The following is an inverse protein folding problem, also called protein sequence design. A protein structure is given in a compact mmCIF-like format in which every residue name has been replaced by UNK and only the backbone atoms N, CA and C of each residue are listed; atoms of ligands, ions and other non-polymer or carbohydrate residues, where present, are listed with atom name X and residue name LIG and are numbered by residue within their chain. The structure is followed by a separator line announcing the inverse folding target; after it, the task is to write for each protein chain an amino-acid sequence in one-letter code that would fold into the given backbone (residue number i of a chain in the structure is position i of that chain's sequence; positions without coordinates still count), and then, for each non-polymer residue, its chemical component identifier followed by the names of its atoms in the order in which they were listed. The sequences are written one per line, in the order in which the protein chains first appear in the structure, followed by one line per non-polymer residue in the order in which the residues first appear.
data_IF_281514432325
#
_entry.id   IF_281514432325
#
_cell.length_a   1.000
_cell.length_b   1.000
_cell.length_c   1.000
_cell.angle_alpha   90.00
_cell.angle_beta   90.00
_cell.angle_gamma   90.00
#
_symmetry.space_group_name_H-M   'P 1'
#
loop_
_entity.id
_entity.type
_entity.pdbx_description
1 polymer ?
#
# COMPACT_ATOMS: atom_id res chain seq x y z
N UNK A 1 66.05 -55.37 -25.47
CA UNK A 1 64.75 -55.03 -25.60
C UNK A 1 64.05 -54.06 -24.45
N UNK A 2 64.42 -53.33 -24.28
CA UNK A 2 64.45 -52.22 -22.44
C UNK A 2 63.16 -52.04 -22.96
N UNK A 3 61.89 -52.23 -21.97
CA UNK A 3 60.61 -51.70 -22.07
C UNK A 3 60.55 -50.49 -21.09
N UNK A 4 60.57 -49.26 -21.64
CA UNK A 4 60.07 -48.03 -20.77
C UNK A 4 58.60 -48.10 -19.93
N UNK A 5 58.63 -48.34 -18.44
CA UNK A 5 57.38 -48.13 -18.04
C UNK A 5 57.09 -46.49 -17.98
N UNK A 6 56.57 -45.79 -18.53
CA UNK A 6 55.44 -44.58 -18.14
C UNK A 6 54.84 -44.11 -16.91
N UNK A 7 55.60 -43.98 -16.20
CA UNK A 7 54.66 -43.57 -14.75
C UNK A 7 53.94 -42.27 -15.21
N UNK A 8 52.44 -42.43 -15.32
CA UNK A 8 51.65 -41.04 -15.47
C UNK A 8 51.27 -40.50 -13.95
N UNK A 9 52.35 -39.66 -13.53
CA UNK A 9 51.84 -38.64 -12.64
C UNK A 9 50.39 -38.35 -12.73
N UNK A 10 49.08 -38.71 -11.53
CA UNK A 10 47.92 -37.75 -11.84
C UNK A 10 48.35 -36.64 -10.79
N UNK A 11 48.47 -35.29 -10.74
CA UNK A 11 48.42 -34.34 -9.95
C UNK A 11 46.58 -33.72 -9.66
N UNK A 12 46.50 -34.04 -8.61
CA UNK A 12 45.18 -34.06 -8.35
C UNK A 12 45.11 -32.39 -8.43
N UNK A 13 44.27 -31.74 -9.01
CA UNK A 13 44.07 -29.99 -8.98
C UNK A 13 42.98 -29.73 -8.18
N UNK A 14 43.07 -29.99 -6.73
CA UNK A 14 42.67 -28.93 -5.60
C UNK A 14 41.99 -27.72 -6.61
N UNK A 15 40.97 -28.06 -6.73
CA UNK A 15 40.13 -26.53 -7.19
C UNK A 15 39.67 -25.75 -5.58
N UNK A 16 40.53 -24.58 -5.07
CA UNK A 16 39.85 -23.98 -3.97
C UNK A 16 39.12 -23.41 -4.60
N UNK A 17 37.59 -23.91 -4.36
CA UNK A 17 36.36 -22.71 -4.35
C UNK A 17 36.43 -21.31 -3.72
N UNK A 18 37.14 -20.32 -3.95
CA UNK A 18 36.46 -18.81 -3.41
C UNK A 18 34.80 -18.81 -3.31
N UNK A 19 34.34 -19.53 -1.66
CA UNK A 19 33.08 -18.98 -1.57
C UNK A 19 32.87 -17.53 -1.50
N UNK A 20 31.86 -16.98 -2.44
CA UNK A 20 31.28 -15.43 -2.13
C UNK A 20 31.47 -14.93 -1.22
N UNK A 21 32.27 -14.38 -0.38
CA UNK A 21 32.24 -13.67 0.85
C UNK A 21 30.17 -12.92 0.68
N UNK A 22 29.67 -13.39 1.05
CA UNK A 22 28.34 -12.07 1.04
C UNK A 22 28.31 -11.62 2.18
N UNK A 23 28.75 -10.11 1.83
CA UNK A 23 29.07 -9.42 2.89
C UNK A 23 27.70 -8.79 3.34
N UNK A 24 27.24 -9.68 4.10
CA UNK A 24 25.49 -9.43 4.81
C UNK A 24 25.90 -7.07 5.41
N UNK A 25 25.26 -6.65 4.02
CA UNK A 25 25.20 -5.00 4.23
C UNK A 25 24.45 -5.12 5.86
N UNK A 26 25.41 -4.61 6.68
CA UNK A 26 24.32 -4.59 8.14
C UNK A 26 23.77 -3.26 8.17
N UNK A 27 22.37 -4.23 8.82
CA UNK A 27 21.16 -3.07 8.22
C UNK A 27 21.26 -2.49 9.81
N UNK A 28 21.91 -0.63 9.12
CA UNK A 28 21.49 0.40 10.10
C UNK A 28 19.88 0.52 10.10
N UNK A 29 19.57 0.28 11.30
CA UNK A 29 17.90 0.54 11.85
C UNK A 29 18.18 1.96 12.98
N UNK A 30 18.02 2.78 12.24
CA UNK A 30 17.61 3.95 13.50
C UNK A 30 15.67 4.20 14.11
N UNK A 31 15.46 4.07 15.29
CA UNK A 31 14.27 3.66 16.05
C UNK A 31 14.05 5.28 16.25
N UNK A 32 12.55 5.65 16.01
CA UNK A 32 12.00 7.76 16.25
C UNK A 32 10.79 7.16 16.88
N UNK A 33 10.90 7.65 17.86
CA UNK A 33 9.46 7.96 18.57
C UNK A 33 8.84 9.31 18.58
N UNK A 34 7.47 9.15 18.01
CA UNK A 34 6.48 10.08 17.20
C UNK A 34 7.17 10.70 16.37
N UNK A 35 7.00 9.64 15.13
CA UNK A 35 7.14 10.49 13.31
C UNK A 35 5.66 11.26 13.56
N UNK A 36 6.09 12.73 12.67
CA UNK A 36 5.42 13.68 12.29
C UNK A 36 6.26 14.60 11.16
N UNK A 37 5.95 13.84 9.90
CA UNK A 37 6.59 14.30 8.89
C UNK A 37 5.27 15.01 7.56
N UNK A 38 5.81 15.85 6.85
CA UNK A 38 5.18 16.78 5.64
C UNK A 38 5.55 16.78 4.47
N UNK A 39 5.09 16.17 3.83
CA UNK A 39 5.61 15.96 2.30
C UNK A 39 4.78 16.95 1.58
N UNK A 40 5.90 17.46 0.83
CA UNK A 40 5.33 18.64 0.40
C UNK A 40 5.78 18.82 -1.54
N UNK A 41 4.66 19.17 -2.64
CA UNK A 41 4.97 19.05 -3.83
C UNK A 41 6.11 20.90 -4.47
N UNK A 42 7.06 20.08 -5.31
CA UNK A 42 7.80 21.17 -5.66
C UNK A 42 7.03 22.44 -5.79
N UNK A 43 6.20 23.04 -5.81
CA UNK A 43 5.42 24.22 -5.73
C UNK A 43 5.14 24.62 -4.59
N UNK A 44 5.61 23.75 -3.71
CA UNK A 44 5.18 23.87 -2.59
C UNK A 44 4.02 23.82 -1.59
N UNK A 45 3.21 23.13 -2.11
CA UNK A 45 1.99 22.75 -1.73
C UNK A 45 2.04 21.20 -0.83
N UNK A 46 1.15 21.63 -0.03
CA UNK A 46 1.32 20.24 1.02
C UNK A 46 1.04 18.76 0.67
N UNK A 47 1.18 17.90 -0.24
CA UNK A 47 0.60 16.93 -0.46
C UNK A 47 0.09 16.18 0.31
N UNK A 48 0.58 15.61 1.08
CA UNK A 48 0.50 14.92 2.24
C UNK A 48 1.48 15.05 3.83
N UNK A 49 0.48 14.79 4.85
CA UNK A 49 1.18 14.04 6.11
C UNK A 49 1.18 12.77 6.99
N UNK A 50 2.32 12.82 7.32
CA UNK A 50 2.10 10.99 8.09
C UNK A 50 2.31 11.68 9.58
N UNK A 51 1.69 10.93 10.35
CA UNK A 51 1.87 10.97 11.93
C UNK A 51 2.18 9.14 12.70
N UNK A 52 2.82 9.03 13.03
CA UNK A 52 2.87 7.45 13.63
C UNK A 52 3.50 7.44 14.69
N UNK A 53 3.13 6.64 15.95
CA UNK A 53 3.41 7.02 17.43
C UNK A 53 4.94 6.09 17.73
N UNK A 54 5.22 4.89 16.66
CA UNK A 54 6.24 4.49 16.79
C UNK A 54 6.96 4.50 15.13
N UNK A 55 8.13 4.20 15.10
CA UNK A 55 8.54 4.01 13.57
C UNK A 55 10.28 3.84 13.92
N UNK A 56 10.54 3.17 12.66
CA UNK A 56 12.18 3.07 12.12
C UNK A 56 12.62 3.60 10.98
N UNK A 57 13.53 3.89 11.34
CA UNK A 57 14.07 4.08 9.49
C UNK A 57 15.55 3.49 9.25
N UNK A 58 15.32 2.44 8.33
CA UNK A 58 16.66 1.94 7.49
C UNK A 58 17.25 2.72 6.64
N UNK A 59 18.86 3.08 7.10
CA UNK A 59 19.93 4.00 6.45
C UNK A 59 20.04 3.07 5.09
N UNK A 60 20.33 2.12 5.35
CA UNK A 60 20.91 1.56 3.63
C UNK A 60 19.78 1.15 2.68
N UNK A 61 18.53 1.02 3.47
CA UNK A 61 16.98 0.59 2.80
C UNK A 61 16.47 2.29 2.30
N UNK A 62 17.13 3.55 2.73
CA UNK A 62 16.28 4.55 2.57
C UNK A 62 14.66 4.21 3.13
N UNK A 63 14.18 3.18 3.78
CA UNK A 63 12.69 3.15 4.01
C UNK A 63 12.67 2.85 5.42
N UNK A 64 11.17 3.82 5.52
CA UNK A 64 10.49 3.79 7.05
C UNK A 64 9.84 2.92 7.13
N UNK A 65 9.72 2.30 8.69
CA UNK A 65 8.65 1.31 8.48
C UNK A 65 8.08 1.97 9.84
N UNK A 66 6.37 1.79 9.66
CA UNK A 66 5.82 2.67 10.55
C UNK A 66 4.30 1.51 11.37
N UNK A 67 4.39 2.42 12.35
CA UNK A 67 3.29 1.50 13.45
C UNK A 67 1.82 2.24 13.59
N UNK A 68 1.18 1.96 13.55
CA UNK A 68 -0.41 2.63 13.94
C UNK A 68 -0.15 3.70 13.21
N UNK A 69 0.14 3.85 11.62
CA UNK A 69 0.31 5.70 11.22
C UNK A 69 -0.86 5.97 11.01
N UNK A 70 -1.50 7.46 11.14
CA UNK A 70 -1.83 8.24 10.51
C UNK A 70 -1.74 9.29 9.48
N UNK A 71 -2.45 8.94 8.17
CA UNK A 71 -1.88 9.86 6.71
C UNK A 71 -3.02 10.40 6.20
N UNK A 72 -2.81 11.86 6.09
CA UNK A 72 -3.66 12.72 5.80
C UNK A 72 -3.18 13.35 3.95
N UNK A 73 -4.15 13.36 3.18
CA UNK A 73 -3.99 13.54 1.73
C UNK A 73 -4.47 14.98 1.97
N UNK A 74 -3.68 15.31 1.03
CA UNK A 74 -4.58 16.86 0.64
C UNK A 74 -4.75 16.90 -0.86
N UNK A 75 -5.36 17.97 -1.42
CA UNK A 75 -5.69 18.36 -2.75
C UNK A 75 -5.91 20.18 -2.31
N UNK A 76 -4.99 20.89 -2.55
CA UNK A 76 -4.67 22.59 -2.27
C UNK A 76 -4.56 22.45 -0.54
N UNK A 77 -5.35 23.04 0.06
CA UNK A 77 -5.33 23.21 1.27
C UNK A 77 -6.06 22.82 1.75
N UNK A 78 -7.00 21.70 1.58
CA UNK A 78 -7.83 21.00 2.31
C UNK A 78 -7.43 19.56 2.56
N UNK A 79 -8.06 18.54 3.49
CA UNK A 79 -7.28 17.29 3.53
C UNK A 79 -8.85 16.53 2.72
N UNK A 80 -8.37 15.67 2.13
CA UNK A 80 -9.40 15.10 1.04
C UNK A 80 -9.64 13.60 1.62
N UNK A 81 -8.65 13.09 2.51
CA UNK A 81 -8.85 11.87 2.47
C UNK A 81 -7.55 11.66 4.13
N UNK A 82 -8.03 10.98 4.58
CA UNK A 82 -7.54 10.49 6.13
C UNK A 82 -7.01 8.97 5.78
N UNK A 83 -6.27 8.83 6.32
CA UNK A 83 -6.23 6.96 6.04
C UNK A 83 -4.88 6.30 7.45
N UNK A 84 -5.71 5.56 7.81
CA UNK A 84 -5.21 4.84 9.15
C UNK A 84 -4.67 3.10 8.62
N UNK A 85 -3.66 2.15 8.99
CA UNK A 85 -3.24 1.40 9.62
C UNK A 85 -2.68 0.57 10.60
N UNK A 86 -2.67 -0.48 10.63
CA UNK A 86 -1.70 -1.09 11.55
C UNK A 86 -0.38 -0.75 11.35
N UNK A 87 0.33 -1.06 10.07
CA UNK A 87 1.41 -1.03 9.43
C UNK A 87 1.54 -0.01 8.28
N UNK A 88 2.80 0.73 8.07
CA UNK A 88 2.82 1.07 6.76
C UNK A 88 4.37 0.97 6.64
N UNK A 89 4.85 1.15 5.23
CA UNK A 89 6.35 1.52 5.06
C UNK A 89 6.32 2.45 3.91
N UNK A 90 7.01 3.79 3.83
CA UNK A 90 7.27 4.57 2.61
C UNK A 90 8.92 4.49 2.46
N UNK A 91 8.86 4.60 0.92
CA UNK A 91 10.01 4.33 0.16
C UNK A 91 10.36 4.79 -1.03
N UNK A 92 11.77 4.55 -1.45
CA UNK A 92 11.95 5.16 -3.10
C UNK A 92 11.63 6.14 -2.82
N UNK A 93 12.54 6.90 -1.77
CA UNK A 93 12.72 8.61 -1.77
C UNK A 93 11.49 9.16 -1.16
N UNK A 94 10.57 8.63 -0.63
CA UNK A 94 9.22 8.91 -0.16
C UNK A 94 8.41 8.85 -0.67
N UNK A 95 8.76 8.39 -2.67
CA UNK A 95 7.46 8.12 -3.66
C UNK A 95 6.64 6.93 -3.41
N UNK A 96 6.90 6.23 -2.95
CA UNK A 96 6.00 4.55 -2.82
C UNK A 96 5.61 4.62 -1.20
N UNK A 97 4.22 4.44 -1.18
CA UNK A 97 3.56 4.44 0.32
C UNK A 97 2.81 2.52 0.55
N UNK A 98 3.01 2.24 1.13
CA UNK A 98 2.29 0.89 1.27
C UNK A 98 1.90 0.59 2.83
N UNK A 99 0.69 0.81 3.14
CA UNK A 99 0.11 0.21 4.36
C UNK A 99 -0.52 -1.32 4.48
N UNK A 100 -0.30 -1.92 5.12
CA UNK A 100 -0.84 -3.29 5.64
C UNK A 100 -1.85 -3.18 7.35
N UNK A 101 -2.91 -4.61 7.00
CA UNK A 101 -3.76 -4.11 8.39
C UNK A 101 -4.54 -3.34 8.38
N UNK A 102 -6.17 -3.61 8.29
CA UNK A 102 -7.10 -2.74 8.68
C UNK A 102 -6.79 -1.52 8.41
N UNK A 103 -6.82 -1.41 7.17
CA UNK A 103 -6.23 -0.04 6.30
C UNK A 103 -8.09 0.51 6.11
N UNK A 104 -7.79 1.98 6.72
CA UNK A 104 -9.06 2.52 6.56
C UNK A 104 -8.91 3.99 5.95
N UNK A 105 -9.82 3.89 5.04
CA UNK A 105 -9.63 5.43 4.36
C UNK A 105 -11.14 6.15 4.35
N UNK A 106 -11.33 7.34 5.17
CA UNK A 106 -12.08 8.14 4.84
C UNK A 106 -12.04 9.49 4.05
N UNK A 107 -13.09 9.99 3.56
CA UNK A 107 -13.51 10.91 2.82
C UNK A 107 -13.62 11.99 4.00
N UNK A 108 -13.76 13.43 3.77
CA UNK A 108 -13.95 14.30 4.97
C UNK A 108 -15.31 15.08 3.41
N UNK A 109 -15.81 14.48 3.58
CA UNK A 109 -17.37 15.14 2.80
C UNK A 109 -18.61 15.09 4.31
N UNK A 110 -19.61 15.65 3.81
CA UNK A 110 -20.64 15.92 5.04
C UNK A 110 -21.25 14.19 5.10
N UNK A 111 -21.27 13.25 3.92
CA UNK A 111 -21.76 11.92 4.24
C UNK A 111 -20.21 11.33 3.99
N UNK A 112 -19.87 10.72 5.52
CA UNK A 112 -18.71 10.15 5.24
C UNK A 112 -18.53 8.59 4.84
N UNK A 113 -17.90 8.85 3.80
CA UNK A 113 -17.77 7.72 2.60
C UNK A 113 -16.52 6.44 3.44
N UNK A 114 -16.50 5.35 4.05
CA UNK A 114 -15.39 4.75 4.25
C UNK A 114 -14.81 3.64 3.57
N UNK A 115 -13.58 3.25 3.08
CA UNK A 115 -13.25 2.40 2.37
C UNK A 115 -12.51 1.67 3.22
N UNK A 116 -12.46 0.27 3.61
CA UNK A 116 -11.79 -0.83 4.35
C UNK A 116 -10.95 -1.91 3.18
N UNK A 117 -10.02 -1.99 3.69
CA UNK A 117 -9.31 -3.40 3.11
C UNK A 117 -8.16 -3.55 3.82
N UNK A 118 -7.42 -4.62 3.25
CA UNK A 118 -6.18 -4.97 3.91
C UNK A 118 -4.49 -5.24 3.75
N UNK A 119 -4.88 -4.08 2.10
CA UNK A 119 -3.58 -3.57 2.14
C UNK A 119 -3.87 -2.33 0.57
N UNK A 120 -3.13 -1.51 1.30
CA UNK A 120 -3.47 0.13 0.54
C UNK A 120 -1.74 -0.10 -0.57
N UNK A 121 -2.07 0.26 -1.21
CA UNK A 121 -0.85 1.39 -2.26
C UNK A 121 -1.05 2.04 -3.07
N UNK A 122 0.12 3.36 -2.92
CA UNK A 122 0.34 4.44 -3.72
C UNK A 122 1.67 5.02 -3.97
N UNK A 123 1.50 5.14 -5.40
CA UNK A 123 3.12 5.46 -5.99
C UNK A 123 2.53 6.99 -5.99
N UNK A 124 3.20 8.05 -5.01
CA UNK A 124 2.92 9.70 -4.94
C UNK A 124 2.87 10.27 -6.45
N UNK A 125 3.75 9.58 -7.25
CA UNK A 125 4.14 10.10 -8.90
C UNK A 125 2.70 9.84 -9.25
N UNK A 126 1.81 8.77 -8.88
CA UNK A 126 0.41 8.83 -9.65
C UNK A 126 -0.38 8.89 -8.78
N UNK A 127 -1.64 9.53 -9.89
CA UNK A 127 -2.89 9.83 -9.24
C UNK A 127 -3.72 8.58 -8.87
N UNK A 128 -3.18 7.65 -8.29
CA UNK A 128 -4.49 6.23 -8.78
C UNK A 128 -3.47 5.73 -7.08
N UNK A 129 -4.63 5.15 -6.40
CA UNK A 129 -4.52 4.30 -5.48
C UNK A 129 -4.88 2.93 -5.30
N UNK A 130 -4.46 1.93 -5.09
CA UNK A 130 -4.83 0.76 -5.16
C UNK A 130 -4.86 0.04 -3.69
N UNK A 131 -6.22 -0.73 -3.92
CA UNK A 131 -6.39 -1.36 -3.01
C UNK A 131 -6.91 -2.56 -3.26
N UNK A 132 -6.32 -3.87 -2.21
CA UNK A 132 -6.35 -4.89 -1.85
C UNK A 132 -6.92 -5.93 -0.52
N UNK A 133 -7.50 -6.85 -1.41
CA UNK A 133 -7.98 -7.56 0.02
C UNK A 133 -9.16 -6.80 1.01
N UNK A 134 -10.69 -7.96 1.06
CA UNK A 134 -11.45 -7.57 2.07
C UNK A 134 -12.04 -6.28 1.68
N UNK A 135 -12.34 -5.83 0.58
CA UNK A 135 -12.42 -4.34 0.57
C UNK A 135 -14.02 -4.54 1.04
N UNK A 136 -14.53 -3.33 1.46
CA UNK A 136 -15.66 -2.77 1.55
C UNK A 136 -15.98 -1.37 2.10
N UNK A 137 -16.60 -0.70 0.73
CA UNK A 137 -16.97 0.66 1.20
C UNK A 137 -18.35 0.51 1.47
N UNK A 138 -18.33 1.84 2.59
CA UNK A 138 -19.68 1.99 3.20
C UNK A 138 -20.20 3.34 3.39
N UNK A 139 -21.16 4.00 3.08
CA UNK A 139 -21.66 5.15 3.66
C UNK A 139 -23.17 4.84 4.23
N UNK A 140 -23.91 5.90 4.35
CA UNK A 140 -25.42 6.06 5.01
C UNK A 140 -26.36 4.79 3.89
N UNK A 141 -26.20 4.67 2.71
CA UNK A 141 -26.89 4.36 1.77
C UNK A 141 -26.83 2.82 1.27
N UNK A 142 -25.24 3.02 1.32
CA UNK A 142 -25.14 1.47 0.26
C UNK A 142 -23.83 0.63 1.51
N UNK A 143 -23.54 -0.40 0.80
CA UNK A 143 -22.28 -1.04 0.95
C UNK A 143 -21.90 -1.47 -0.31
N UNK A 144 -20.44 -1.84 -0.48
CA UNK A 144 -20.10 -2.08 -1.84
C UNK A 144 -18.98 -3.42 -1.19
N UNK A 145 -18.71 -4.46 -1.93
CA UNK A 145 -17.72 -5.28 -1.51
C UNK A 145 -16.93 -6.22 -2.48
N UNK A 146 -15.48 -5.69 -2.28
CA UNK A 146 -15.00 -6.49 -3.60
C UNK A 146 -13.33 -7.11 -2.76
N UNK A 147 -12.43 -8.24 -3.63
CA UNK A 147 -11.62 -8.52 -3.35
C UNK A 147 -10.24 -7.34 -3.95
N UNK A 148 -10.64 -6.38 -4.81
CA UNK A 148 -9.79 -5.39 -5.39
C UNK A 148 -10.49 -4.13 -5.31
N UNK A 149 -9.59 -2.88 -5.63
CA UNK A 149 -10.41 -1.61 -5.66
C UNK A 149 -9.53 -0.90 -6.10
N UNK A 150 -9.80 0.18 -7.01
CA UNK A 150 -8.67 1.53 -7.69
C UNK A 150 -9.73 2.52 -7.37
N UNK A 151 -9.05 3.53 -6.79
CA UNK A 151 -9.58 4.85 -6.49
C UNK A 151 -8.48 5.65 -7.51
N UNK A 152 -9.51 6.56 -8.36
CA UNK A 152 -8.74 7.08 -9.36
C UNK A 152 -8.84 9.12 -9.13
N UNK A 153 -7.93 9.42 -9.66
CA UNK A 153 -7.97 11.08 -9.43
C UNK A 153 -9.24 11.63 -9.67
N UNK A 154 -10.17 11.41 -10.70
CA UNK A 154 -11.24 11.88 -11.14
C UNK A 154 -12.68 11.69 -10.08
N UNK A 155 -11.97 10.97 -8.70
CA UNK A 155 -13.08 10.60 -7.77
C UNK A 155 -13.71 9.51 -8.14
N UNK A 156 -13.34 8.34 -8.74
CA UNK A 156 -14.12 7.27 -9.36
C UNK A 156 -13.61 6.43 -8.37
N UNK A 157 -14.37 5.15 -7.64
CA UNK A 157 -13.57 3.96 -7.05
C UNK A 157 -14.34 3.16 -7.76
N UNK A 158 -13.43 1.82 -8.46
CA UNK A 158 -13.50 1.17 -9.42
C UNK A 158 -13.77 -0.21 -8.75
N UNK A 159 -14.49 -1.00 -8.61
CA UNK A 159 -14.62 -2.45 -7.69
C UNK A 159 -14.27 -3.39 -9.00
N UNK A 160 -13.33 -4.20 -8.80
CA UNK A 160 -13.26 -5.63 -9.62
C UNK A 160 -13.90 -7.13 -8.64
N UNK A 161 -13.94 -8.16 -10.16
CA UNK A 161 -14.79 -9.06 -9.44
C UNK A 161 -14.07 -10.24 -8.54
N UNK A 162 -15.02 -10.61 -7.83
CA UNK A 162 -16.52 -9.90 -7.82
C UNK A 162 -17.23 -9.13 -7.10
N UNK A 163 -17.79 -8.63 -7.19
CA UNK A 163 -18.47 -7.67 -6.52
C UNK A 163 -19.97 -7.41 -6.03
N UNK A 164 -20.19 -7.21 -4.95
CA UNK A 164 -21.32 -7.66 -4.25
C UNK A 164 -21.71 -6.30 -3.72
N UNK A 165 -23.09 -5.18 -4.34
CA UNK A 165 -23.58 -4.40 -4.03
C UNK A 165 -24.87 -4.88 -3.39
N UNK A 166 -25.11 -3.27 -2.18
CA UNK A 166 -26.12 -3.97 -0.94
C UNK A 166 -26.53 -2.31 -0.97
N UNK A 167 -27.68 -2.38 -0.99
CA UNK A 167 -28.81 -0.99 -0.83
C UNK A 167 -29.10 -1.30 0.65
N UNK A 168 -28.80 -0.61 1.92
CA UNK A 168 -29.14 -0.56 2.93
C UNK A 168 -30.78 0.11 3.22
N UNK A 169 -31.97 -0.88 3.86
CA UNK A 169 -32.59 -0.40 3.88
C UNK A 169 -33.00 0.59 5.35
N UNK A 170 -34.97 0.84 5.46
CA UNK A 170 -34.90 1.30 6.69
C UNK A 170 -34.35 0.32 8.12
N UNK A 171 -33.94 0.41 8.95
CA UNK A 171 -32.95 -0.07 9.94
C UNK A 171 -32.30 -0.94 10.28
N UNK A 172 -31.34 -0.22 9.10
CA UNK A 172 -29.70 -1.36 8.67
C UNK A 172 -30.49 -2.75 7.98
N UNK A 173 -31.50 -2.62 7.44
CA UNK A 173 -31.97 -4.29 6.57
C UNK A 173 -31.41 -3.69 5.38
N UNK A 174 -30.78 -5.17 4.73
CA UNK A 174 -30.47 -5.42 3.21
C UNK A 174 -31.84 -4.88 2.85
N UNK A 175 -31.94 -4.07 1.97
CA UNK A 175 -33.20 -3.75 1.27
C UNK A 175 -33.10 -4.65 -0.43
N UNK A 176 -31.90 -3.94 -1.04
CA UNK A 176 -31.45 -5.20 -2.44
C UNK A 176 -30.21 -5.50 -2.18
N UNK A 177 -29.90 -6.53 -2.99
CA UNK A 177 -28.32 -7.17 -3.24
C UNK A 177 -27.96 -7.38 -4.60
N UNK A 178 -26.86 -6.68 -5.52
CA UNK A 178 -26.49 -7.17 -7.09
C UNK A 178 -25.73 -7.53 -6.82
N UNK A 179 -25.01 -8.51 -7.88
CA UNK A 179 -23.67 -9.24 -7.77
C UNK A 179 -23.59 -8.93 -8.80
N UNK A 180 -22.24 -7.99 -9.81
CA UNK A 180 -21.67 -8.11 -10.59
C UNK A 180 -19.85 -8.17 -10.73
N UNK A 181 -19.51 -8.24 -11.80
CA UNK A 181 -17.59 -8.57 -12.00
C UNK A 181 -17.89 -7.00 -11.84
N UNK A 182 -18.00 -5.86 -12.59
CA UNK A 182 -17.59 -4.73 -11.79
C UNK A 182 -18.73 -3.85 -11.27
N UNK A 183 -17.78 -2.80 -10.92
CA UNK A 183 -18.72 -1.68 -10.24
C UNK A 183 -18.28 -0.19 -10.24
N UNK A 184 -18.34 0.75 -10.46
CA UNK A 184 -17.98 1.85 -10.18
C UNK A 184 -18.74 2.89 -9.15
N UNK A 185 -17.83 3.54 -8.22
CA UNK A 185 -18.58 4.31 -7.73
C UNK A 185 -18.35 6.08 -7.72
N UNK A 186 -18.71 6.65 -8.65
CA UNK A 186 -18.40 8.51 -8.06
C UNK A 186 -18.92 9.28 -7.05
N UNK A 187 -17.41 8.95 -6.31
CA UNK A 187 -17.80 10.09 -4.97
C UNK A 187 -17.94 11.58 -5.15
N UNK A 188 -18.32 12.16 -6.19
CA UNK A 188 -19.30 13.56 -6.15
C UNK A 188 -20.56 13.47 -6.41
N UNK A 189 -20.76 12.35 -7.56
CA UNK A 189 -22.21 12.04 -7.39
C UNK A 189 -22.93 11.29 -6.60
N UNK A 190 -22.07 10.64 -5.88
CA UNK A 190 -22.78 9.77 -5.23
C UNK A 190 -23.10 8.34 -5.77
N UNK A 191 -23.15 8.22 -6.99
CA UNK A 191 -23.85 7.36 -7.74
C UNK A 191 -23.22 6.15 -7.91
N UNK A 192 -23.50 5.13 -8.54
CA UNK A 192 -22.70 3.68 -8.78
C UNK A 192 -23.46 3.04 -10.09
N UNK A 193 -22.60 2.57 -10.94
CA UNK A 193 -22.61 1.81 -12.05
C UNK A 193 -22.31 0.46 -12.43
N UNK A 194 -22.50 -0.57 -12.83
CA UNK A 194 -22.32 -1.65 -13.33
C UNK A 194 -21.49 -1.76 -14.63
#
# INVERSE_FOLDING_TARGET
MTKINRLIFLLPIVILGCAPNVIEKNKVIQKINSLDMNIFSQNGDKIYSITSPDSSYNITELKFKLNNPTINIFKGKETKYIISSDESTLSENNKLLKLKGNVKLKTLKKDEDILYADNFIWNIEETNYLLEGNIRFENQNIILNSGKAKLGSDNIIEFFNPVKYIIKGENNNNKYEINSENAYYNLNTESVSF
#
